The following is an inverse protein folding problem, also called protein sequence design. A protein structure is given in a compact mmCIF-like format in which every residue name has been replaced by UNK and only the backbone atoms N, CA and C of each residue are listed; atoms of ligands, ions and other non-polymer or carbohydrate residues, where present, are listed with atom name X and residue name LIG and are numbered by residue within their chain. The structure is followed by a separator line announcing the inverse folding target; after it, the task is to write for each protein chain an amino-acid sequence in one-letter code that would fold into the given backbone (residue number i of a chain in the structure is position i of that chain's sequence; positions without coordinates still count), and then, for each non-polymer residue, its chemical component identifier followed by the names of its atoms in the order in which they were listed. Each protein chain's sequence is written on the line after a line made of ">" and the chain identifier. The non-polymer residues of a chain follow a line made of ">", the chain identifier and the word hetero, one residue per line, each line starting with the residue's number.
data_IF_911552995344
#
_entry.id   IF_911552995344
#
_cell.length_a   1.000
_cell.length_b   1.000
_cell.length_c   1.000
_cell.angle_alpha   90.00
_cell.angle_beta   90.00
_cell.angle_gamma   90.00
#
_symmetry.space_group_name_H-M   'P 1'
#
loop_
_entity.id
_entity.type
_entity.pdbx_description
1 polymer ?
#
# COMPACT_ATOMS: atom_id res chain seq x y z
N UNK A 1 -34.66 26.84 -11.27
CA UNK A 1 -33.09 25.78 -10.97
C UNK A 1 -31.88 26.63 -12.25
N UNK A 2 -31.14 27.23 -11.17
CA UNK A 2 -29.97 27.10 -11.98
C UNK A 2 -29.15 26.12 -12.87
N UNK A 3 -29.10 25.62 -14.17
CA UNK A 3 -28.64 24.79 -15.36
C UNK A 3 -27.10 25.22 -14.73
N UNK A 4 -26.62 25.88 -14.01
CA UNK A 4 -25.22 26.22 -13.93
C UNK A 4 -24.90 24.77 -13.04
N UNK A 5 -25.31 24.60 -12.62
CA UNK A 5 -25.05 23.52 -11.22
C UNK A 5 -25.40 22.31 -11.51
N UNK A 6 -25.52 21.21 -12.69
CA UNK A 6 -25.91 20.15 -12.70
C UNK A 6 -24.38 19.84 -13.46
N UNK A 7 -23.92 18.61 -13.26
CA UNK A 7 -22.71 17.75 -13.20
C UNK A 7 -23.25 16.67 -14.23
N UNK A 8 -22.83 16.07 -15.20
CA UNK A 8 -22.44 14.21 -15.49
C UNK A 8 -22.12 13.77 -14.25
N UNK A 9 -20.92 13.96 -14.01
CA UNK A 9 -20.36 13.39 -12.86
C UNK A 9 -19.75 14.30 -11.79
N UNK A 10 -20.08 14.19 -10.56
CA UNK A 10 -19.43 14.49 -9.04
C UNK A 10 -18.29 13.50 -8.52
N UNK A 11 -17.21 14.21 -8.25
CA UNK A 11 -16.65 13.39 -7.68
C UNK A 11 -16.18 13.29 -6.48
N UNK A 12 -16.22 13.05 -5.11
CA UNK A 12 -15.95 13.33 -3.81
C UNK A 12 -14.71 12.86 -3.09
N UNK A 13 -13.51 13.97 -3.34
CA UNK A 13 -12.08 13.48 -3.02
C UNK A 13 -11.31 13.15 -4.19
N UNK A 14 -10.59 14.48 -4.14
CA UNK A 14 -9.18 14.95 -5.39
C UNK A 14 -8.14 13.80 -5.58
N UNK A 15 -8.36 12.35 -4.33
CA UNK A 15 -7.20 11.66 -3.83
C UNK A 15 -6.89 10.98 -5.73
N UNK A 16 -6.48 9.61 -5.94
CA UNK A 16 -5.44 8.95 -6.52
C UNK A 16 -6.77 8.46 -7.64
N UNK A 17 -7.67 7.75 -6.96
CA UNK A 17 -9.44 7.67 -7.45
C UNK A 17 -10.02 8.48 -8.39
N UNK A 18 -9.82 9.72 -7.36
CA UNK A 18 -10.86 10.31 -7.73
C UNK A 18 -10.68 11.53 -8.94
N UNK A 19 -9.05 11.82 -8.97
CA UNK A 19 -8.68 12.36 -10.17
C UNK A 19 -8.42 11.72 -11.41
N UNK A 20 -8.12 10.14 -11.66
CA UNK A 20 -8.34 9.68 -12.51
C UNK A 20 -9.94 9.67 -13.13
N UNK A 21 -10.79 9.01 -12.21
CA UNK A 21 -11.68 9.44 -12.53
C UNK A 21 -12.43 11.21 -13.82
N UNK A 22 -12.07 12.05 -12.89
CA UNK A 22 -12.53 12.98 -13.05
C UNK A 22 -11.82 13.51 -14.59
N UNK A 23 -10.52 13.25 -14.78
CA UNK A 23 -9.46 13.15 -16.01
C UNK A 23 -10.32 12.37 -17.17
N UNK A 24 -10.60 11.01 -16.78
CA UNK A 24 -11.54 10.23 -17.43
C UNK A 24 -12.74 10.61 -17.90
N UNK A 25 -13.35 11.02 -17.21
CA UNK A 25 -14.79 12.14 -17.51
C UNK A 25 -14.71 13.45 -18.53
N UNK A 26 -13.54 14.06 -18.39
CA UNK A 26 -13.16 15.07 -18.88
C UNK A 26 -12.82 15.02 -20.41
N UNK A 27 -12.06 13.93 -20.76
CA UNK A 27 -11.67 13.21 -21.81
C UNK A 27 -12.89 12.95 -22.92
N UNK A 28 -13.85 12.56 -22.07
CA UNK A 28 -15.13 11.81 -22.64
C UNK A 28 -16.03 13.38 -23.03
N UNK A 29 -15.52 14.69 -22.89
CA UNK A 29 -16.39 15.92 -22.59
C UNK A 29 -17.18 15.60 -21.32
N UNK A 30 -17.52 15.20 -20.50
CA UNK A 30 -18.78 14.81 -19.23
C UNK A 30 -17.81 16.39 -18.73
N UNK A 31 -19.27 16.99 -18.22
CA UNK A 31 -18.96 18.26 -17.22
C UNK A 31 -18.84 17.63 -15.81
N UNK A 32 -17.63 18.06 -14.91
CA UNK A 32 -16.98 16.80 -13.84
C UNK A 32 -17.14 18.01 -12.88
N UNK A 33 -17.51 17.77 -11.98
CA UNK A 33 -17.38 18.63 -10.37
C UNK A 33 -16.57 17.71 -9.49
N UNK A 34 -15.68 18.63 -8.97
CA UNK A 34 -14.34 17.17 -8.22
C UNK A 34 -14.88 18.00 -6.74
N UNK A 35 -15.07 17.69 -5.54
CA UNK A 35 -15.50 18.24 -4.53
C UNK A 35 -13.74 17.74 -3.34
N UNK A 36 -13.12 18.35 -2.94
CA UNK A 36 -12.04 18.15 -1.75
C UNK A 36 -12.28 19.47 -1.00
N UNK A 37 -12.44 18.87 0.44
CA UNK A 37 -12.06 19.86 1.45
C UNK A 37 -11.14 19.74 2.05
N UNK A 38 -9.88 18.67 1.36
CA UNK A 38 -8.65 18.50 2.44
C UNK A 38 -8.01 19.85 2.44
N UNK A 39 -6.68 20.16 3.37
CA UNK A 39 -6.00 21.42 3.31
C UNK A 39 -5.16 21.63 2.40
N UNK A 40 -4.88 20.51 1.79
CA UNK A 40 -4.20 20.56 0.60
C UNK A 40 -4.41 19.23 -0.30
N UNK A 41 -4.59 19.83 -1.50
CA UNK A 41 -4.69 18.99 -2.33
C UNK A 41 -3.51 17.70 -2.98
N UNK A 42 -3.56 16.75 -3.45
CA UNK A 42 -2.87 15.36 -3.67
C UNK A 42 -3.15 14.15 -3.24
N UNK A 43 -4.24 13.75 -2.18
CA UNK A 43 -4.32 13.13 -1.74
C UNK A 43 -3.92 12.25 -0.88
N UNK A 44 -3.90 10.89 -0.16
CA UNK A 44 -2.90 10.13 0.95
C UNK A 44 -1.47 9.95 0.04
N UNK A 45 -1.57 9.40 -1.04
CA UNK A 45 -0.60 8.56 -1.60
C UNK A 45 0.94 9.46 -1.52
N UNK A 46 -0.05 10.89 -2.25
CA UNK A 46 1.08 12.26 -2.22
C UNK A 46 1.71 12.70 -0.79
N UNK A 47 0.87 13.08 0.01
CA UNK A 47 1.06 14.14 1.21
C UNK A 47 1.27 13.23 2.00
N UNK A 48 1.24 11.73 2.20
CA UNK A 48 0.93 11.66 3.74
C UNK A 48 1.07 9.97 3.45
N UNK A 49 1.27 9.63 2.43
CA UNK A 49 1.44 7.64 2.38
C UNK A 49 2.68 7.73 1.37
N UNK A 50 2.50 7.06 0.25
CA UNK A 50 3.22 6.24 -0.65
C UNK A 50 5.02 7.32 -0.71
N UNK A 51 4.57 8.63 -1.04
CA UNK A 51 5.81 9.42 -1.32
C UNK A 51 6.53 9.98 -0.34
N UNK A 52 5.82 10.32 0.91
CA UNK A 52 6.94 10.59 1.98
C UNK A 52 7.53 9.61 2.45
N UNK A 53 6.80 8.30 2.42
CA UNK A 53 7.51 7.17 3.41
C UNK A 53 8.86 6.41 2.50
N UNK A 54 8.38 6.38 1.25
CA UNK A 54 9.61 5.79 0.85
C UNK A 54 10.42 6.71 0.30
N UNK A 55 10.45 7.94 0.22
CA UNK A 55 11.33 9.41 0.04
C UNK A 55 12.56 9.01 1.66
N UNK A 56 11.95 8.62 2.83
CA UNK A 56 12.68 8.40 4.06
C UNK A 56 13.18 7.28 4.49
N UNK A 57 12.29 6.36 3.92
CA UNK A 57 12.97 5.08 3.56
C UNK A 57 14.26 4.69 2.67
N UNK A 58 14.21 5.39 1.54
CA UNK A 58 15.36 5.61 0.40
C UNK A 58 16.54 5.80 1.25
N UNK A 59 15.93 7.29 2.14
CA UNK A 59 17.09 7.51 2.92
C UNK A 59 17.72 7.15 3.64
N UNK A 60 17.27 6.39 4.44
CA UNK A 60 17.72 5.50 5.88
C UNK A 60 18.23 4.23 4.86
N UNK A 61 17.79 3.90 3.74
CA UNK A 61 18.53 2.64 3.11
C UNK A 61 20.17 3.27 2.44
N UNK A 62 20.12 4.27 1.85
CA UNK A 62 21.61 5.03 1.60
C UNK A 62 22.17 5.09 3.02
N UNK A 63 21.87 5.29 3.76
CA UNK A 63 22.31 5.18 5.57
C UNK A 63 22.86 4.13 5.96
N UNK A 64 21.68 2.88 6.13
CA UNK A 64 22.06 1.67 6.17
C UNK A 64 23.55 1.48 5.22
N UNK A 65 23.17 1.51 3.80
CA UNK A 65 24.33 1.15 3.03
C UNK A 65 25.87 1.26 3.47
N UNK A 66 25.55 2.60 3.80
CA UNK A 66 27.29 3.49 4.13
C UNK A 66 27.50 3.18 5.30
N UNK A 67 26.67 2.87 6.14
CA UNK A 67 26.48 1.72 7.77
C UNK A 67 27.76 0.52 7.42
N UNK A 68 27.68 -0.22 6.31
CA UNK A 68 28.03 -1.58 5.80
C UNK A 68 29.20 -1.43 5.11
N UNK A 69 30.09 0.37 4.66
CA UNK A 69 31.07 0.31 3.75
C UNK A 69 32.39 -0.93 3.64
N UNK A 70 32.62 -1.30 5.20
CA UNK A 70 33.49 -2.52 5.37
C UNK A 70 33.53 -3.37 4.26
N UNK A 71 32.27 -3.88 4.46
CA UNK A 71 31.70 -5.06 3.34
C UNK A 71 32.26 -4.92 1.69
N UNK A 72 32.52 -3.77 1.17
CA UNK A 72 32.87 -3.03 0.02
C UNK A 72 33.98 -2.45 -0.03
N UNK A 73 34.96 -2.36 0.99
CA UNK A 73 36.03 -2.04 1.41
C UNK A 73 36.17 -0.61 0.74
N UNK A 74 35.76 -0.11 1.67
CA UNK A 74 35.35 1.72 1.94
C UNK A 74 35.12 1.52 3.51
N UNK A 75 35.41 2.88 4.06
CA UNK A 75 35.31 3.25 5.30
C UNK A 75 34.51 4.33 5.41
N UNK A 76 33.32 4.47 5.89
CA UNK A 76 32.27 5.56 5.88
C UNK A 76 32.71 6.55 7.80
N UNK A 77 33.51 7.60 8.11
CA UNK A 77 33.31 7.66 9.04
C UNK A 77 32.05 8.17 9.56
N UNK A 78 31.53 7.07 10.89
CA UNK A 78 30.55 7.49 11.24
C UNK A 78 29.11 8.01 10.75
N UNK A 79 28.73 7.17 9.89
CA UNK A 79 27.41 7.52 9.18
C UNK A 79 26.35 7.56 10.16
N UNK A 80 25.54 8.77 10.32
CA UNK A 80 24.58 9.21 11.27
C UNK A 80 23.67 9.92 10.35
N UNK A 81 22.27 9.55 10.68
CA UNK A 81 20.68 10.02 10.29
C UNK A 81 21.08 11.50 10.91
N UNK A 82 20.68 12.57 9.78
CA UNK A 82 20.61 14.00 10.19
C UNK A 82 19.20 14.00 9.88
N UNK A 83 18.26 13.53 10.34
CA UNK A 83 16.76 13.96 10.19
C UNK A 83 16.48 15.24 9.97
N UNK A 84 16.72 16.78 10.16
CA UNK A 84 16.36 17.42 9.27
C UNK A 84 16.71 18.03 7.81
N UNK A 85 17.80 17.25 7.77
CA UNK A 85 18.13 17.12 6.10
C UNK A 85 17.12 15.93 5.19
N UNK A 86 16.99 14.92 5.93
CA UNK A 86 16.24 14.05 5.35
C UNK A 86 14.54 14.45 5.39
N UNK A 87 14.47 15.48 6.62
CA UNK A 87 12.84 15.97 5.86
C UNK A 87 12.69 17.20 5.18
N UNK A 88 14.15 17.89 5.27
CA UNK A 88 14.21 19.07 4.17
C UNK A 88 13.76 18.22 2.83
N UNK A 89 14.44 17.19 2.72
CA UNK A 89 15.13 16.39 1.07
C UNK A 89 13.34 16.25 0.94
N UNK A 90 12.86 15.28 2.14
CA UNK A 90 11.58 14.82 1.55
C UNK A 90 10.01 16.06 1.11
N UNK A 91 10.24 17.47 2.02
CA UNK A 91 9.60 18.15 1.94
C UNK A 91 9.66 19.01 0.25
N UNK A 92 10.97 18.94 -0.25
CA UNK A 92 11.09 19.27 -1.33
C UNK A 92 10.64 17.92 -2.68
N UNK A 93 11.00 17.26 -2.28
CA UNK A 93 10.13 16.17 -3.48
C UNK A 93 8.44 15.78 -3.40
N UNK A 94 7.77 16.17 -2.05
CA UNK A 94 6.58 16.18 -2.10
C UNK A 94 6.12 17.61 -2.79
N UNK A 95 6.76 18.52 -2.35
CA UNK A 95 5.76 20.05 -2.93
C UNK A 95 6.00 19.76 -4.26
N UNK A 96 7.13 19.07 -5.03
CA UNK A 96 6.88 19.31 -6.76
C UNK A 96 5.94 18.11 -6.56
N UNK A 97 5.48 16.75 -6.53
CA UNK A 97 3.90 16.54 -6.84
C UNK A 97 3.10 16.88 -6.04
N UNK A 98 3.00 17.80 -5.42
CA UNK A 98 1.94 18.14 -4.59
C UNK A 98 1.78 19.06 -5.69
N UNK A 99 2.54 20.06 -6.08
CA UNK A 99 2.20 21.12 -6.57
C UNK A 99 1.88 20.85 -8.24
N UNK A 100 1.95 19.95 -8.65
CA UNK A 100 1.64 19.13 -10.15
C UNK A 100 0.07 18.33 -9.90
N UNK A 101 -0.18 18.54 -8.93
CA UNK A 101 -1.07 17.48 -8.24
C UNK A 101 -2.32 18.06 -8.71
N UNK A 102 -1.73 19.52 -7.62
CA UNK A 102 -2.83 21.00 -7.51
C UNK A 102 -2.98 21.34 -8.98
N UNK A 103 -1.94 22.00 -9.67
CA UNK A 103 -2.20 22.39 -10.95
C UNK A 103 -2.95 21.77 -11.80
N UNK A 104 -3.09 20.31 -11.83
CA UNK A 104 -3.96 19.62 -12.64
C UNK A 104 -5.41 19.58 -12.12
N UNK A 105 -5.57 19.38 -10.63
CA UNK A 105 -7.15 19.65 -10.26
C UNK A 105 -7.86 21.21 -10.41
N UNK A 106 -6.60 21.91 -10.79
CA UNK A 106 -7.14 23.33 -11.37
C UNK A 106 -7.45 24.32 -12.52
N UNK A 107 -6.91 23.34 -13.02
CA UNK A 107 -6.31 24.01 -14.56
C UNK A 107 -7.83 24.49 -15.09
N UNK A 108 -8.86 24.56 -14.86
CA UNK A 108 -10.17 24.79 -15.33
C UNK A 108 -10.86 23.33 -15.97
N UNK A 109 -10.19 22.20 -16.20
CA UNK A 109 -11.11 21.04 -16.57
C UNK A 109 -12.23 20.35 -16.07
N UNK A 110 -11.94 21.25 -14.75
CA UNK A 110 -13.51 20.81 -13.77
C UNK A 110 -13.53 21.36 -12.99
N UNK A 111 -14.88 21.76 -12.65
CA UNK A 111 -15.24 22.48 -11.29
C UNK A 111 -14.93 22.18 -9.75
N UNK A 112 -13.91 22.72 -9.53
CA UNK A 112 -13.06 22.29 -8.52
C UNK A 112 -13.92 23.43 -6.90
N UNK A 113 -14.30 22.30 -6.40
CA UNK A 113 -14.86 23.01 -5.17
C UNK A 113 -14.16 22.91 -3.83
N UNK A 114 -13.19 23.44 -3.18
CA UNK A 114 -12.30 23.44 -2.27
C UNK A 114 -13.04 23.62 -0.68
N UNK A 115 -14.14 22.08 -0.86
CA UNK A 115 -14.66 22.60 0.50
C UNK A 115 -15.09 20.87 0.78
N UNK A 116 -15.69 20.38 1.97
CA UNK A 116 -16.26 18.68 2.40
C UNK A 116 -17.42 18.94 1.77
N UNK A 117 -18.05 17.99 0.79
CA UNK A 117 -18.75 17.28 0.84
C UNK A 117 -19.88 16.45 0.97
N UNK A 118 -21.02 16.50 1.66
CA UNK A 118 -22.05 15.24 2.42
C UNK A 118 -23.49 14.78 1.18
N UNK A 119 -22.75 13.30 0.97
CA UNK A 119 -24.19 12.83 0.27
C UNK A 119 -25.44 13.38 0.99
N UNK A 120 -25.76 14.25 0.23
CA UNK A 120 -27.35 14.54 0.41
C UNK A 120 -28.60 13.41 0.05
N UNK A 121 -28.54 13.29 -1.53
CA UNK A 121 -29.35 12.23 -2.04
C UNK A 121 -28.88 11.38 -2.83
N UNK A 122 -29.70 10.59 -3.88
CA UNK A 122 -28.75 9.93 -4.93
C UNK A 122 -28.20 10.88 -6.28
N UNK A 123 -28.24 11.99 -6.26
CA UNK A 123 -28.37 13.11 -7.51
C UNK A 123 -27.43 14.76 -6.52
N UNK A 124 -27.19 14.55 -5.11
CA UNK A 124 -26.77 15.71 -4.32
C UNK A 124 -26.00 15.75 -3.64
N UNK A 125 -25.16 16.62 -3.66
CA UNK A 125 -24.23 16.73 -2.42
C UNK A 125 -23.79 18.05 -2.12
N UNK A 126 -24.36 18.00 -0.27
CA UNK A 126 -24.12 19.14 0.21
C UNK A 126 -22.68 19.90 0.73
N UNK A 127 -22.37 20.91 -0.08
CA UNK A 127 -20.97 21.50 0.48
C UNK A 127 -21.16 21.78 1.88
N UNK A 128 -20.30 22.56 2.78
CA UNK A 128 -19.85 22.71 3.97
C UNK A 128 -20.89 24.23 4.21
N UNK A 129 -20.48 24.94 3.00
CA UNK A 129 -21.10 26.47 3.21
C UNK A 129 -22.86 26.24 2.64
N UNK A 130 -23.25 25.30 3.26
CA UNK A 130 -24.77 24.87 2.48
C UNK A 130 -25.29 24.90 1.46
N UNK A 131 -24.26 24.98 0.40
CA UNK A 131 -24.36 24.89 -1.28
C UNK A 131 -24.69 23.76 -1.35
N UNK A 132 -25.83 23.16 -2.35
CA UNK A 132 -26.17 21.78 -3.02
C UNK A 132 -25.54 21.73 -4.26
N UNK A 133 -24.93 20.72 -4.81
CA UNK A 133 -24.39 20.34 -6.04
C UNK A 133 -24.99 19.50 -6.46
N UNK A 134 -25.54 18.88 -8.17
CA UNK A 134 -26.58 18.19 -8.56
C UNK A 134 -25.84 17.51 -9.22
N UNK A 135 -25.78 16.30 -9.50
CA UNK A 135 -25.09 15.13 -10.76
C UNK A 135 -25.92 14.14 -10.87
N UNK A 136 -25.84 13.96 -12.25
CA UNK A 136 -26.43 12.57 -12.50
C UNK A 136 -25.57 11.12 -12.51
N UNK A 137 -24.16 11.22 -12.04
CA UNK A 137 -23.33 10.22 -11.15
C UNK A 137 -22.57 10.98 -10.32
N UNK A 138 -22.29 9.89 -9.06
CA UNK A 138 -21.72 10.81 -8.16
C UNK A 138 -20.57 9.37 -7.99
N UNK A 139 -19.11 9.93 -7.96
CA UNK A 139 -18.09 9.03 -7.10
C UNK A 139 -17.71 9.45 -6.00
N UNK A 140 -17.63 7.87 -5.37
CA UNK A 140 -16.87 8.35 -3.41
C UNK A 140 -15.90 8.32 -4.10
N UNK A 141 -14.74 8.79 -3.73
CA UNK A 141 -13.20 8.44 -3.45
C UNK A 141 -12.55 9.20 -2.47
N UNK A 142 -13.17 8.71 -1.25
CA UNK A 142 -13.01 9.59 -0.22
C UNK A 142 -11.59 9.38 0.84
N UNK A 143 -11.22 7.84 0.28
CA UNK A 143 -10.02 7.21 0.77
C UNK A 143 -10.08 6.21 2.07
N UNK A 144 -9.27 6.29 3.11
CA UNK A 144 -8.86 5.82 4.38
C UNK A 144 -8.60 7.19 5.16
N UNK A 145 -8.41 6.40 6.65
CA UNK A 145 -8.47 6.98 7.86
C UNK A 145 -7.15 5.66 8.43
N UNK A 146 -6.57 6.25 9.28
CA UNK A 146 -5.71 5.15 10.02
C UNK A 146 -6.77 4.64 11.47
N UNK A 147 -6.85 3.32 11.37
CA UNK A 147 -7.70 2.80 12.37
C UNK A 147 -7.21 2.69 14.01
N UNK A 148 -8.09 2.94 14.57
CA UNK A 148 -8.28 2.73 16.01
C UNK A 148 -9.15 2.01 16.62
N UNK A 149 -8.53 0.59 17.12
CA UNK A 149 -9.73 -0.47 17.50
C UNK A 149 -10.19 -0.15 19.18
N UNK A 150 -11.05 -0.28 19.04
CA UNK A 150 -11.31 -0.40 20.73
C UNK A 150 -10.79 -0.91 21.82
N UNK A 151 -9.52 -1.09 22.12
CA UNK A 151 -8.68 -1.79 23.12
C UNK A 151 -9.13 -0.76 24.49
N UNK A 152 -9.03 -1.41 25.22
CA UNK A 152 -9.16 -0.39 26.71
C UNK A 152 -7.93 0.65 27.01
N UNK A 153 -8.61 1.98 26.96
CA UNK A 153 -7.30 3.07 27.08
C UNK A 153 -6.40 3.55 25.86
N UNK A 154 -6.71 2.91 24.56
CA UNK A 154 -5.98 3.14 23.13
C UNK A 154 -6.21 4.47 23.06
N UNK A 155 -7.78 5.29 22.70
CA UNK A 155 -8.32 6.54 22.34
C UNK A 155 -7.30 7.49 23.46
N UNK A 156 -7.26 7.16 24.44
CA UNK A 156 -6.40 8.03 25.75
C UNK A 156 -5.20 8.15 25.39
N UNK A 157 -4.73 7.09 25.07
CA UNK A 157 -3.66 6.85 24.92
C UNK A 157 -2.22 7.90 24.04
N UNK A 158 -1.24 8.04 24.09
CA UNK A 158 -0.27 9.46 23.94
C UNK A 158 0.36 8.22 22.29
N UNK A 159 -0.45 8.13 21.20
CA UNK A 159 -0.10 7.51 20.46
C UNK A 159 0.23 8.55 18.78
N UNK A 160 1.57 7.64 18.08
CA UNK A 160 1.49 8.27 17.00
C UNK A 160 0.99 7.82 15.53
N UNK A 161 0.80 8.16 14.52
CA UNK A 161 0.62 7.53 13.62
C UNK A 161 1.05 7.65 12.22
N UNK A 162 1.18 6.88 11.38
CA UNK A 162 1.69 7.41 10.29
C UNK A 162 2.65 8.19 9.63
N UNK A 163 1.46 9.61 9.80
CA UNK A 163 1.74 10.35 9.59
C UNK A 163 2.45 11.65 10.41
N UNK A 164 2.67 10.91 11.53
CA UNK A 164 3.33 11.35 12.91
C UNK A 164 4.97 11.06 12.49
N UNK A 165 4.90 9.49 12.39
CA UNK A 165 6.08 9.63 12.03
C UNK A 165 6.66 9.99 10.71
N UNK A 166 6.15 10.15 9.50
CA UNK A 166 6.56 10.79 8.91
C UNK A 166 6.88 12.29 8.59
N UNK A 167 6.66 13.14 9.84
CA UNK A 167 6.52 14.45 10.41
C UNK A 167 7.68 14.75 11.45
N UNK A 168 8.52 13.64 11.64
CA UNK A 168 9.34 13.73 13.03
C UNK A 168 10.20 14.42 12.95
N UNK A 169 10.87 15.43 13.86
CA UNK A 169 11.46 16.74 13.83
C UNK A 169 12.84 16.32 15.16
N UNK A 170 12.46 15.15 15.65
CA UNK A 170 13.75 14.20 16.65
C UNK A 170 13.39 13.41 16.19
N UNK A 171 14.53 12.54 16.81
CA UNK A 171 14.71 11.01 16.42
C UNK A 171 14.25 10.28 18.21
N UNK A 172 12.82 9.33 18.20
CA UNK A 172 12.70 9.03 19.24
C UNK A 172 14.05 7.65 19.93
N UNK A 173 14.43 8.17 21.25
CA UNK A 173 15.04 7.20 21.25
C UNK A 173 14.70 5.33 21.78
N UNK A 174 13.42 5.59 21.55
CA UNK A 174 12.64 4.55 21.55
C UNK A 174 11.08 4.02 20.73
N UNK A 175 10.97 2.98 20.66
CA UNK A 175 9.50 3.17 20.08
C UNK A 175 8.61 1.97 20.04
N UNK A 176 7.71 1.94 20.32
CA UNK A 176 6.79 0.51 20.21
C UNK A 176 6.06 0.67 19.28
N UNK A 177 5.41 -0.33 18.25
CA UNK A 177 4.85 -0.40 17.18
C UNK A 177 3.81 -1.07 17.49
N UNK A 178 2.84 -0.84 17.15
CA UNK A 178 1.41 -2.10 17.57
C UNK A 178 1.13 -2.57 15.86
N UNK A 179 1.41 -3.73 15.84
CA UNK A 179 1.18 -4.30 14.37
C UNK A 179 2.03 -4.87 13.66
N UNK A 180 2.18 -5.30 12.53
CA UNK A 180 2.81 -6.28 11.61
C UNK A 180 2.98 -6.08 10.99
N UNK A 181 1.77 -5.21 10.20
CA UNK A 181 1.11 -5.28 8.41
C UNK A 181 2.50 -4.35 7.91
N UNK A 182 1.70 -3.89 6.25
CA UNK A 182 3.42 -3.27 5.68
C UNK A 182 3.72 -2.12 6.26
N UNK A 183 2.68 -1.20 6.84
CA UNK A 183 3.10 0.19 7.04
C UNK A 183 3.90 0.22 8.43
N UNK A 184 3.49 -0.85 9.32
CA UNK A 184 4.04 -1.26 10.79
C UNK A 184 5.98 -0.83 10.47
N UNK A 185 5.45 -2.21 9.33
CA UNK A 185 6.93 -2.95 9.01
C UNK A 185 8.06 -1.76 8.15
N UNK A 186 7.51 -0.99 7.37
CA UNK A 186 8.17 -0.14 6.59
C UNK A 186 8.61 0.62 7.67
N UNK A 187 7.50 1.54 8.23
CA UNK A 187 8.09 2.50 9.68
C UNK A 187 8.88 2.20 10.36
N UNK A 188 9.24 0.94 11.21
CA UNK A 188 10.04 0.37 12.36
C UNK A 188 11.46 0.08 11.61
N UNK A 189 11.55 -0.48 10.49
CA UNK A 189 13.05 -0.56 10.32
C UNK A 189 13.31 0.99 9.99
N UNK A 190 12.25 2.13 8.83
CA UNK A 190 13.08 3.42 8.80
C UNK A 190 13.64 3.73 10.02
N UNK A 191 12.77 3.46 11.28
CA UNK A 191 12.85 3.90 12.64
C UNK A 191 14.38 3.57 13.30
N UNK A 192 14.57 2.27 12.97
CA UNK A 192 15.56 1.53 13.57
C UNK A 192 16.47 2.04 12.84
N UNK A 193 16.64 2.22 11.28
CA UNK A 193 18.23 2.15 10.66
C UNK A 193 18.41 4.10 10.76
N UNK A 194 17.36 4.41 11.24
CA UNK A 194 18.09 6.17 11.93
C UNK A 194 18.14 6.04 13.23
N UNK A 195 18.24 5.15 14.02
CA UNK A 195 18.77 4.91 15.46
C UNK A 195 17.81 5.00 16.52
N UNK A 196 16.47 4.90 16.56
CA UNK A 196 15.87 4.31 17.17
C UNK A 196 15.61 3.05 17.61
N UNK A 197 15.99 2.59 19.05
CA UNK A 197 15.22 0.88 19.40
C UNK A 197 14.13 0.74 19.04
N UNK A 198 13.56 -0.39 18.64
CA UNK A 198 12.72 -0.37 18.07
C UNK A 198 11.74 -1.82 18.87
N UNK A 199 10.83 -1.92 18.82
CA UNK A 199 9.27 -3.09 18.83
C UNK A 199 8.65 -3.41 18.29
N UNK A 200 8.25 -4.47 17.94
CA UNK A 200 7.03 -4.58 17.06
C UNK A 200 5.94 -5.44 18.16
N UNK A 201 5.16 -5.44 18.68
CA UNK A 201 4.28 -5.81 19.08
C UNK A 201 3.02 -6.66 18.09
N UNK A 202 3.22 -7.88 17.78
CA UNK A 202 2.00 -8.49 16.45
C UNK A 202 1.39 -9.20 17.32
N UNK A 203 0.17 -9.42 16.53
CA UNK A 203 -0.86 -10.56 17.14
C UNK A 203 -0.72 -11.31 16.39
N UNK A 204 -0.47 -11.98 15.28
CA UNK A 204 -0.21 -13.26 14.48
C UNK A 204 1.36 -13.75 14.47
N UNK A 205 0.96 -15.18 14.26
CA UNK A 205 2.37 -15.32 14.99
C UNK A 205 3.93 -14.94 13.63
N UNK A 206 3.42 -14.10 13.02
CA UNK A 206 4.73 -13.78 12.40
C UNK A 206 3.91 -12.48 11.33
N UNK A 207 4.86 -11.40 11.31
CA UNK A 207 4.67 -10.30 10.12
C UNK A 207 4.22 -10.22 9.33
N UNK A 208 3.44 -9.48 8.44
CA UNK A 208 2.97 -9.57 7.47
C UNK A 208 2.05 -10.38 6.91
N UNK A 209 1.29 -11.11 7.75
CA UNK A 209 0.30 -12.30 7.90
C UNK A 209 -0.46 -12.52 6.37
N UNK A 210 -0.49 -11.71 5.78
CA UNK A 210 -1.43 -12.22 4.69
C UNK A 210 -0.38 -12.26 3.22
N UNK A 211 1.20 -12.41 3.77
CA UNK A 211 1.97 -12.68 2.69
C UNK A 211 2.62 -14.01 3.21
N UNK A 212 3.71 -14.87 2.29
CA UNK A 212 3.82 -16.07 2.29
C UNK A 212 4.65 -16.02 3.95
N UNK A 213 4.78 -17.01 4.18
CA UNK A 213 5.85 -17.17 5.29
C UNK A 213 6.76 -16.80 5.23
N UNK A 214 7.67 -17.38 4.26
CA UNK A 214 8.72 -17.76 4.33
C UNK A 214 9.50 -15.92 3.37
N UNK A 215 8.76 -15.38 3.20
CA UNK A 215 9.04 -14.05 2.77
C UNK A 215 8.86 -13.62 4.39
N UNK A 216 7.92 -13.56 4.84
CA UNK A 216 7.85 -12.81 6.24
C UNK A 216 9.23 -13.32 7.33
N UNK A 217 9.52 -14.37 7.33
CA UNK A 217 10.96 -14.99 8.13
C UNK A 217 11.85 -14.13 7.75
N UNK A 218 11.88 -14.36 6.00
CA UNK A 218 13.29 -13.05 5.52
C UNK A 218 13.54 -11.89 5.99
N UNK A 219 12.42 -11.06 5.90
CA UNK A 219 12.14 -10.31 6.84
C UNK A 219 12.04 -9.92 8.45
N UNK A 220 11.78 -11.17 9.09
CA UNK A 220 11.67 -10.96 10.24
C UNK A 220 13.35 -11.21 10.62
N UNK A 221 14.04 -12.15 10.11
CA UNK A 221 15.37 -12.63 10.41
C UNK A 221 16.49 -10.62 10.17
N UNK A 222 16.09 -10.25 8.85
CA UNK A 222 16.24 -9.17 8.88
C UNK A 222 16.65 -8.01 9.78
N UNK A 223 14.97 -7.84 10.41
CA UNK A 223 14.58 -6.82 11.43
C UNK A 223 15.13 -7.37 12.43
N UNK A 224 15.38 -8.58 12.66
CA UNK A 224 15.85 -8.90 14.24
C UNK A 224 17.57 -8.64 14.37
N UNK A 225 18.25 -8.39 13.02
CA UNK A 225 19.80 -8.25 12.96
C UNK A 225 20.02 -7.10 12.96
N UNK A 226 18.94 -6.06 12.75
CA UNK A 226 19.38 -4.65 12.73
C UNK A 226 18.59 -4.09 13.88
N UNK A 227 18.59 -5.44 14.95
CA UNK A 227 18.36 -4.52 16.19
C UNK A 227 17.29 -4.37 16.75
N UNK A 228 15.85 -4.76 16.15
CA UNK A 228 14.28 -4.73 16.26
C UNK A 228 14.00 -5.69 16.96
N UNK A 229 13.37 -5.71 18.22
CA UNK A 229 12.61 -6.73 18.76
C UNK A 229 11.23 -7.06 18.68
N UNK A 230 11.14 -7.98 17.87
CA UNK A 230 9.83 -8.69 17.51
C UNK A 230 9.07 -9.50 18.59
N UNK A 231 7.79 -9.41 19.15
CA UNK A 231 7.06 -10.09 20.01
C UNK A 231 5.73 -10.02 19.05
N UNK A 232 6.01 -11.55 18.63
CA UNK A 232 4.54 -11.73 18.01
C UNK A 232 3.88 -12.68 18.75
N UNK A 233 2.87 -13.55 18.04
CA UNK A 233 1.27 -14.04 19.30
C UNK A 233 1.05 -12.82 20.28
N UNK A 234 1.23 -12.05 20.39
CA UNK A 234 0.46 -10.70 21.00
C UNK A 234 -0.58 -10.32 20.80
N UNK A 235 -1.35 -10.62 22.55
CA UNK A 235 -2.77 -10.15 22.74
C UNK A 235 -2.93 -8.63 23.42
N UNK A 236 -3.20 -7.80 22.57
CA UNK A 236 -3.55 -6.25 23.76
C UNK A 236 -4.17 -6.31 24.64
N UNK A 237 -3.78 -5.96 25.78
CA UNK A 237 -5.03 -6.11 26.62
C UNK A 237 -5.28 -4.77 26.67
N UNK A 238 -4.71 -3.78 27.23
CA UNK A 238 -5.44 -2.27 28.04
C UNK A 238 -4.00 -0.99 27.47
N UNK A 239 -3.93 -0.05 27.23
CA UNK A 239 -2.85 1.14 27.70
C UNK A 239 -3.57 1.91 28.96
N UNK A 240 -2.32 2.41 29.56
CA UNK A 240 -2.22 3.73 30.58
C UNK A 240 -1.55 4.65 30.03
N UNK A 241 -1.72 5.78 30.02
CA UNK A 241 -0.83 6.82 30.49
C UNK A 241 0.00 6.90 31.71
N UNK A 242 1.44 7.21 31.66
CA UNK A 242 2.12 7.23 32.80
C UNK A 242 2.20 8.92 33.37
N UNK A 243 2.78 9.57 34.45
CA UNK A 243 2.83 10.64 34.79
C UNK A 243 4.37 11.54 33.78
N UNK A 244 5.21 10.82 33.63
CA UNK A 244 6.01 11.35 32.52
C UNK A 244 5.77 11.59 30.91
N UNK A 245 4.49 11.53 30.43
CA UNK A 245 4.42 11.47 29.33
C UNK A 245 4.51 9.79 28.52
N UNK A 246 5.23 8.93 29.09
CA UNK A 246 5.06 7.85 28.72
C UNK A 246 3.33 7.13 28.82
N UNK A 247 3.43 5.63 27.70
CA UNK A 247 2.28 5.23 27.89
C UNK A 247 2.77 3.72 27.86
N UNK A 248 2.12 2.92 28.86
CA UNK A 248 2.22 1.80 29.10
C UNK A 248 1.28 0.96 28.28
N UNK A 249 1.70 -0.05 27.63
CA UNK A 249 1.19 -1.07 26.87
C UNK A 249 0.87 -2.34 27.37
N UNK A 250 -0.24 -3.39 28.29
CA UNK A 250 0.04 -4.17 28.39
C UNK A 250 -0.35 -5.09 27.70
N UNK A 251 0.07 -6.56 27.67
CA UNK A 251 -0.34 -7.37 26.64
C UNK A 251 -0.15 -8.79 27.15
N UNK A 252 -0.88 -10.11 26.67
CA UNK A 252 -0.46 -11.47 26.65
C UNK A 252 0.21 -12.14 25.72
N UNK A 253 1.27 -12.69 26.03
CA UNK A 253 1.82 -13.61 24.77
C UNK A 253 2.30 -14.92 25.66
N UNK A 254 2.21 -16.04 25.12
CA UNK A 254 1.97 -17.50 25.59
C UNK A 254 1.11 -17.69 26.79
N UNK A 255 0.15 -17.26 26.64
CA UNK A 255 -0.85 -17.50 28.43
C UNK A 255 0.12 -16.21 29.47
N UNK A 256 0.77 -15.66 29.54
CA UNK A 256 1.62 -14.64 30.32
C UNK A 256 1.58 -13.05 30.20
N UNK A 257 1.27 -12.40 31.09
CA UNK A 257 0.81 -11.15 30.76
C UNK A 257 2.36 -9.95 31.23
N UNK A 258 2.45 -9.77 30.16
CA UNK A 258 3.87 -8.66 30.44
C UNK A 258 3.04 -6.47 30.22
N UNK A 259 4.31 -6.01 30.32
CA UNK A 259 3.75 -4.86 30.08
C UNK A 259 5.39 -4.45 29.49
N UNK A 260 4.81 -3.28 28.73
CA UNK A 260 6.23 -1.95 27.99
C UNK A 260 5.42 -0.64 28.42
N UNK A 261 6.84 0.40 28.61
CA UNK A 261 6.32 1.60 28.57
C UNK A 261 7.46 2.18 27.79
N UNK A 262 6.79 3.12 27.13
CA UNK A 262 7.38 4.08 25.69
C UNK A 262 6.76 5.76 26.36
N UNK A 263 7.70 6.11 25.59
CA UNK A 263 7.91 7.74 25.02
C UNK A 263 6.66 8.19 23.89
N UNK A 264 6.86 6.99 22.99
CA UNK A 264 6.87 6.68 21.45
C UNK A 264 5.69 5.64 21.46
N UNK A 265 4.57 5.67 20.94
CA UNK A 265 3.98 4.51 20.88
C UNK A 265 3.62 4.57 19.09
N UNK A 266 3.92 3.42 18.41
CA UNK A 266 3.62 4.12 16.87
C UNK A 266 2.28 3.04 16.61
N UNK A 267 1.24 3.62 16.16
CA UNK A 267 -0.23 3.07 15.94
C UNK A 267 -0.18 2.50 14.43
N UNK A 268 -0.14 1.05 14.27
CA UNK A 268 0.19 0.48 12.64
C UNK A 268 -0.88 -0.41 12.91
N UNK A 269 -2.23 -0.59 12.96
CA UNK A 269 -2.96 -1.13 13.11
C UNK A 269 -3.73 -1.61 11.54
N UNK A 270 -3.27 -0.91 10.81
CA UNK A 270 -3.97 -0.71 9.91
C UNK A 270 -5.03 0.58 9.50
N UNK A 271 -5.79 0.49 8.44
CA UNK A 271 -6.62 1.57 8.10
C UNK A 271 -8.09 1.08 7.81
N UNK A 272 -9.32 2.15 8.35
CA UNK A 272 -10.81 1.62 7.82
C UNK A 272 -11.18 2.95 6.85
N UNK A 273 -12.20 2.68 6.17
CA UNK A 273 -12.86 3.65 5.02
C UNK A 273 -13.50 5.12 5.70
N UNK A 274 -12.64 5.85 5.04
CA UNK A 274 -13.23 7.13 5.59
C UNK A 274 -14.62 7.60 4.34
N UNK A 275 -15.85 6.98 5.40
CA UNK A 275 -16.85 7.26 4.51
C UNK A 275 -18.12 7.31 6.14
N UNK A 276 -19.06 8.42 5.73
CA UNK A 276 -19.89 8.26 6.70
C UNK A 276 -21.11 7.36 6.72
N UNK A 277 -20.82 6.53 7.34
CA UNK A 277 -21.41 4.69 6.97
C UNK A 277 -23.19 5.24 7.40
N UNK A 278 -23.33 5.71 7.96
CA UNK A 278 -24.65 5.92 8.71
C UNK A 278 -25.72 6.49 7.28
N UNK A 279 -25.02 7.68 6.96
CA UNK A 279 -26.05 8.52 5.42
C UNK A 279 -25.76 7.55 4.37
N UNK A 280 -24.53 7.19 4.20
CA UNK A 280 -24.57 5.53 3.25
C UNK A 280 -25.88 4.92 3.04
N UNK A 281 -26.07 4.33 4.16
CA UNK A 281 -26.98 2.92 4.51
C UNK A 281 -28.17 3.45 4.33
N UNK A 282 -28.74 4.86 4.71
CA UNK A 282 -30.07 5.67 4.80
C UNK A 282 -30.32 6.04 3.10
N UNK A 283 -28.91 6.25 2.31
CA UNK A 283 -29.64 6.57 0.86
C UNK A 283 -29.58 4.93 0.02
N UNK A 284 -29.76 4.08 0.78
CA UNK A 284 -29.35 2.36 0.35
C UNK A 284 -28.24 2.15 -0.18
N UNK A 285 -26.92 2.35 0.18
CA UNK A 285 -25.56 2.12 -0.19
C UNK A 285 -25.55 1.13 0.77
N UNK A 286 -24.65 -0.36 0.16
CA UNK A 286 -24.95 -1.32 1.25
C UNK A 286 -22.94 -1.25 1.14
N UNK A 287 -22.71 -1.69 2.48
CA UNK A 287 -21.51 -1.75 2.91
C UNK A 287 -21.42 -3.08 3.14
N UNK A 288 -19.44 -3.54 3.03
CA UNK A 288 -19.02 -4.60 3.43
C UNK A 288 -18.88 -4.56 5.51
N UNK A 289 -18.66 -6.02 5.73
CA UNK A 289 -18.54 -6.15 7.74
C UNK A 289 -17.27 -5.02 7.82
N UNK A 290 -16.39 -4.87 6.68
CA UNK A 290 -14.73 -3.82 7.19
C UNK A 290 -15.43 -2.92 6.91
N UNK A 291 -16.54 -2.13 6.60
CA UNK A 291 -16.94 -0.41 6.53
C UNK A 291 -16.78 -0.64 5.45
N UNK A 292 -15.98 -1.35 4.10
CA UNK A 292 -15.68 -0.65 2.46
C UNK A 292 -16.98 -0.20 2.02
N UNK A 293 -17.33 0.22 0.67
CA UNK A 293 -18.50 0.42 0.76
C UNK A 293 -18.40 -0.55 -0.41
N UNK A 294 -19.49 -1.51 -0.91
CA UNK A 294 -19.53 -2.50 -1.81
C UNK A 294 -19.93 -2.00 -2.57
N UNK A 295 -19.37 -2.81 -4.31
CA UNK A 295 -19.15 -2.13 -5.73
C UNK A 295 -19.58 -3.60 -5.98
N UNK A 296 -19.56 -3.45 -7.35
CA UNK A 296 -20.16 -4.85 -8.50
C UNK A 296 -18.29 -4.26 -9.07
N UNK A 297 -17.90 -5.06 -10.08
CA UNK A 297 -16.49 -4.67 -11.34
C UNK A 297 -16.73 -4.03 -11.69
N UNK A 298 -17.67 -2.74 -11.83
CA UNK A 298 -17.63 -1.62 -12.63
C UNK A 298 -17.58 -0.49 -11.53
N UNK A 299 -17.22 -0.82 -10.33
CA UNK A 299 -17.16 0.01 -9.15
C UNK A 299 -19.00 0.81 -8.98
N UNK A 300 -19.50 0.21 -9.33
CA UNK A 300 -21.35 0.84 -9.10
C UNK A 300 -21.64 -0.09 -7.77
N UNK A 301 -22.34 0.87 -6.75
CA UNK A 301 -22.30 0.16 -5.41
C UNK A 301 -23.85 0.02 -5.81
N UNK A 302 -24.83 -0.26 -4.58
CA UNK A 302 -26.11 -0.89 -4.56
C UNK A 302 -27.30 -0.11 -5.28
N UNK A 303 -26.72 1.39 -4.92
CA UNK A 303 -27.44 2.38 -6.11
C UNK A 303 -26.78 2.23 -7.25
N UNK A 304 -27.12 2.50 -8.29
CA UNK A 304 -27.22 2.74 -10.13
C UNK A 304 -26.68 3.99 -10.03
N UNK A 305 -26.95 5.35 -9.55
CA UNK A 305 -26.33 6.54 -9.47
C UNK A 305 -24.84 6.88 -9.01
N UNK A 306 -24.87 6.01 -7.96
CA UNK A 306 -23.61 5.99 -6.99
C UNK A 306 -22.35 5.00 -7.29
N UNK A 307 -21.27 5.53 -7.63
CA UNK A 307 -20.06 4.76 -7.35
C UNK A 307 -19.12 5.49 -6.19
N UNK A 308 -18.39 4.37 -6.13
CA UNK A 308 -17.22 4.30 -5.15
C UNK A 308 -15.41 3.52 -5.76
N UNK A 309 -14.70 3.93 -5.28
CA UNK A 309 -13.53 3.40 -5.88
C UNK A 309 -12.01 3.92 -4.78
N UNK A 310 -11.04 3.38 -4.99
CA UNK A 310 -10.04 3.66 -3.99
C UNK A 310 -9.97 3.10 -2.79
N UNK A 311 -9.35 3.22 -1.21
CA UNK A 311 -9.90 2.61 0.12
C UNK A 311 -11.26 2.64 0.61
N UNK A 312 -11.80 3.70 0.31
CA UNK A 312 -13.09 3.67 0.65
C UNK A 312 -13.82 2.74 -0.25
N UNK A 313 -13.62 1.70 -1.17
CA UNK A 313 -14.38 0.71 -1.23
C UNK A 313 -13.60 -0.70 -1.37
N UNK A 314 -12.31 -0.65 -0.96
CA UNK A 314 -11.25 -2.01 -1.35
C UNK A 314 -11.40 -2.51 -2.63
N UNK A 315 -10.92 -3.73 -2.64
CA UNK A 315 -10.63 -4.43 -1.63
C UNK A 315 -8.78 -4.54 -1.56
N UNK A 316 -8.25 -4.03 -1.80
CA UNK A 316 -6.80 -3.34 -2.50
C UNK A 316 -6.63 -1.76 -2.16
N UNK A 317 -5.73 -1.40 -0.60
CA UNK A 317 -5.59 0.25 -0.81
C UNK A 317 -4.19 0.71 -1.47
N UNK A 318 -4.18 0.34 -2.84
CA UNK A 318 -2.91 0.27 -3.79
C UNK A 318 -3.02 1.60 -4.46
N UNK A 319 -2.24 2.59 -5.08
CA UNK A 319 -2.26 3.34 -6.19
C UNK A 319 -2.83 3.10 -7.60
N UNK A 320 -2.51 2.30 -7.66
CA UNK A 320 -2.33 2.01 -8.90
C UNK A 320 -3.86 0.89 -9.69
N UNK A 321 -4.61 0.38 -8.50
CA UNK A 321 -5.82 -0.09 -8.17
C UNK A 321 -7.19 0.72 -8.43
N UNK A 322 -6.43 2.03 -7.15
CA UNK A 322 -7.33 3.17 -6.87
C UNK A 322 -7.39 4.19 -8.48
N UNK A 323 -6.33 3.73 -8.96
CA UNK A 323 -6.18 4.44 -10.43
C UNK A 323 -7.43 3.74 -11.50
N UNK A 324 -7.11 2.66 -11.84
CA UNK A 324 -8.16 1.39 -12.45
C UNK A 324 -9.57 1.48 -12.12
N UNK A 325 -10.03 1.57 -10.96
CA UNK A 325 -10.69 1.59 -10.15
C UNK A 325 -11.46 3.10 -10.61
N UNK A 326 -11.16 3.89 -10.25
CA UNK A 326 -11.74 5.24 -10.84
C UNK A 326 -11.99 5.72 -12.47
N UNK A 327 -11.36 5.19 -13.13
CA UNK A 327 -11.28 5.10 -14.41
C UNK A 327 -12.45 4.38 -15.06
N UNK A 328 -12.24 3.26 -14.43
CA UNK A 328 -13.59 2.12 -15.07
C UNK A 328 -14.88 2.54 -14.65
N UNK A 329 -14.81 3.22 -13.01
CA UNK A 329 -15.97 4.11 -12.62
C UNK A 329 -16.75 4.65 -13.25
N UNK A 330 -15.63 5.67 -13.99
CA UNK A 330 -16.11 7.11 -14.72
C UNK A 330 -16.42 7.06 -15.93
N UNK A 331 -15.96 5.65 -16.89
CA UNK A 331 -16.39 5.50 -17.89
C UNK A 331 -17.64 4.17 -18.14
N UNK A 332 -17.64 3.50 -17.11
CA UNK A 332 -19.22 2.85 -16.51
C UNK A 332 -20.48 3.59 -16.69
N UNK A 333 -19.98 5.13 -15.13
CA UNK A 333 -21.03 5.97 -14.93
C UNK A 333 -21.35 7.15 -16.71
N UNK A 334 -20.42 7.09 -17.25
CA UNK A 334 -21.30 7.59 -18.54
C UNK A 334 -21.70 6.84 -19.51
N UNK A 335 -22.41 5.71 -19.50
CA UNK A 335 -22.61 4.69 -20.65
C UNK A 335 -21.48 4.21 -21.52
N UNK A 336 -20.44 4.09 -21.18
CA UNK A 336 -19.21 3.20 -22.01
C UNK A 336 -19.18 2.16 -21.51
N UNK A 337 -19.21 0.57 -22.22
CA UNK A 337 -18.71 -0.34 -22.37
C UNK A 337 -17.44 -0.32 -21.77
N UNK A 338 -17.09 -0.83 -20.86
CA UNK A 338 -15.92 -1.28 -20.01
C UNK A 338 -15.21 -2.82 -19.71
N UNK A 339 -14.35 -3.33 -19.62
CA UNK A 339 -14.16 -4.40 -19.12
C UNK A 339 -14.39 -4.35 -17.58
N UNK A 340 -14.87 -5.66 -17.14
CA UNK A 340 -14.98 -5.63 -15.88
C UNK A 340 -13.89 -5.84 -15.08
N UNK A 341 -13.51 -5.39 -14.12
CA UNK A 341 -12.38 -5.34 -13.25
C UNK A 341 -11.89 -6.38 -12.44
N UNK A 342 -10.71 -7.01 -12.53
CA UNK A 342 -10.08 -8.25 -12.42
C UNK A 342 -9.26 -8.03 -11.46
N UNK A 343 -8.78 -8.33 -10.21
CA UNK A 343 -7.42 -8.30 -9.56
C UNK A 343 -6.85 -9.88 -9.45
N UNK A 344 -6.60 -10.71 -10.29
CA UNK A 344 -6.27 -12.13 -10.40
C UNK A 344 -4.56 -12.13 -10.83
N UNK A 345 -4.41 -10.32 -11.48
CA UNK A 345 -2.98 -9.96 -11.85
C UNK A 345 -2.63 -8.59 -10.87
N UNK A 346 -3.36 -8.84 -9.52
CA UNK A 346 -2.91 -7.95 -8.36
C UNK A 346 -1.13 -7.98 -8.06
N UNK A 347 -0.89 -6.77 -8.50
CA UNK A 347 1.01 -6.39 -8.31
C UNK A 347 0.62 -6.06 -6.54
N UNK A 348 1.65 -6.49 -5.95
CA UNK A 348 2.09 -5.54 -4.58
C UNK A 348 3.64 -5.90 -4.35
N UNK A 349 3.72 -4.16 -3.42
CA UNK A 349 5.46 -4.22 -3.20
C UNK A 349 5.44 -3.80 -1.60
N UNK A 350 6.08 -5.02 -0.87
CA UNK A 350 6.35 -4.34 0.40
C UNK A 350 7.95 -3.60 0.35
N UNK A 351 7.94 -2.30 0.69
CA UNK A 351 9.25 -1.68 0.72
C UNK A 351 9.95 -1.60 1.95
N UNK A 352 10.25 -2.59 2.50
CA UNK A 352 11.58 -3.09 3.51
C UNK A 352 12.36 -3.79 3.09
N UNK A 353 13.59 -4.09 3.82
CA UNK A 353 14.52 -4.75 3.16
C UNK A 353 14.52 -6.12 4.07
N UNK A 354 14.55 -7.42 3.73
CA UNK A 354 14.61 -7.40 2.11
C UNK A 354 13.19 -6.96 1.77
N UNK A 355 13.39 -6.21 0.33
CA UNK A 355 11.59 -5.77 -0.05
C UNK A 355 11.03 -7.33 -0.71
N UNK A 356 9.34 -6.87 -0.48
CA UNK A 356 8.71 -8.24 -0.57
C UNK A 356 7.45 -7.86 -1.59
N UNK A 357 7.66 -8.60 -2.99
CA UNK A 357 6.46 -8.36 -4.25
C UNK A 357 6.18 -9.85 -4.39
N UNK A 358 5.26 -9.25 -5.44
CA UNK A 358 4.05 -10.59 -5.66
C UNK A 358 3.05 -10.06 -6.96
N UNK A 359 2.75 -10.91 -7.61
CA UNK A 359 2.56 -10.66 -8.64
C UNK A 359 1.12 -11.64 -9.18
N UNK A 360 -0.30 -11.75 -9.53
CA UNK A 360 -0.49 -12.75 -9.84
C UNK A 360 -1.31 -13.64 -8.72
N UNK A 361 -1.64 -14.90 -9.20
CA UNK A 361 -2.34 -15.92 -7.94
C UNK A 361 -1.15 -16.35 -7.31
N UNK A 362 -1.64 -16.40 -5.57
CA UNK A 362 -0.92 -17.12 -4.34
C UNK A 362 -1.11 -18.67 -4.78
N UNK A 363 -0.15 -19.06 -4.63
CA UNK A 363 -0.45 -20.76 -4.03
C UNK A 363 -2.21 -21.09 -3.30
N UNK A 364 -1.96 -20.49 -2.26
CA UNK A 364 -3.44 -20.57 -1.65
C UNK A 364 -4.66 -20.13 -2.33
N UNK A 365 -4.70 -19.33 -3.62
CA UNK A 365 -5.64 -19.11 -4.25
C UNK A 365 -5.70 -19.79 -5.77
N UNK A 366 -4.58 -20.38 -5.80
CA UNK A 366 -4.48 -21.12 -6.97
C UNK A 366 -5.39 -22.87 -6.59
N UNK A 367 -4.92 -23.02 -5.29
CA UNK A 367 -5.23 -24.68 -4.49
C UNK A 367 -6.78 -24.47 -4.05
N UNK A 368 -7.27 -22.96 -3.66
CA UNK A 368 -9.00 -22.85 -3.52
C UNK A 368 -9.63 -22.62 -4.42
N UNK A 369 -8.76 -22.38 -5.95
CA UNK A 369 -9.71 -22.33 -7.25
C UNK A 369 -9.53 -23.68 -8.03
N UNK A 370 -8.99 -24.79 -7.34
CA UNK A 370 -8.65 -26.32 -7.76
C UNK A 370 -7.68 -25.64 -9.06
N UNK A 371 -6.98 -24.90 -9.73
CA UNK A 371 -6.01 -24.92 -10.34
C UNK A 371 -5.25 -25.82 -10.30
N UNK A 372 -4.49 -26.76 -11.63
CA UNK A 372 -3.21 -27.28 -11.39
C UNK A 372 -2.48 -26.56 -11.70
N UNK A 373 -1.10 -26.95 -10.88
CA UNK A 373 -0.13 -25.65 -11.20
C UNK A 373 1.38 -26.52 -10.57
N UNK A 374 2.15 -25.93 -10.88
CA UNK A 374 3.41 -26.24 -10.75
C UNK A 374 4.20 -25.01 -10.13
N UNK A 375 5.12 -25.38 -9.05
CA UNK A 375 5.79 -24.18 -8.17
C UNK A 375 7.64 -24.68 -8.16
N UNK A 376 7.73 -23.19 -8.62
CA UNK A 376 9.46 -23.70 -8.65
C UNK A 376 10.47 -22.13 -7.91
N UNK A 377 11.46 -22.00 -6.81
CA UNK A 377 11.67 -21.23 -6.60
C UNK A 377 13.56 -21.51 -6.36
N UNK A 378 13.88 -20.36 -6.09
CA UNK A 378 15.33 -20.05 -6.25
C UNK A 378 15.95 -18.99 -5.35
N UNK A 379 17.08 -19.15 -4.65
CA UNK A 379 17.19 -17.93 -3.38
C UNK A 379 18.40 -17.58 -4.05
N UNK A 380 18.70 -16.25 -3.15
CA UNK A 380 19.25 -14.79 -3.60
C UNK A 380 21.17 -15.28 -3.19
N UNK A 381 20.84 -16.11 -2.08
CA UNK A 381 22.58 -16.02 -1.89
C UNK A 381 22.85 -17.79 -2.49
N UNK A 382 22.49 -18.18 -3.75
CA UNK A 382 23.10 -18.84 -4.84
C UNK A 382 23.41 -18.24 -5.97
N UNK A 383 22.65 -17.14 -6.15
CA UNK A 383 22.86 -16.53 -7.44
C UNK A 383 23.84 -15.32 -7.83
N UNK A 384 24.56 -15.33 -8.14
CA UNK A 384 25.88 -14.60 -8.68
C UNK A 384 25.93 -13.19 -8.69
N UNK A 385 24.72 -12.25 -9.58
CA UNK A 385 24.59 -10.90 -8.53
C UNK A 385 24.10 -10.41 -7.20
N UNK A 386 23.55 -11.23 -7.04
CA UNK A 386 23.16 -11.02 -5.23
C UNK A 386 23.93 -11.15 -4.55
N UNK A 387 24.92 -12.24 -4.55
CA UNK A 387 26.34 -12.10 -3.73
C UNK A 387 27.11 -11.52 -4.19
N UNK A 388 27.34 -10.72 -5.05
CA UNK A 388 28.65 -9.46 -5.77
C UNK A 388 27.80 -8.46 -4.83
N UNK A 389 26.47 -8.21 -4.88
CA UNK A 389 26.15 -6.70 -3.88
C UNK A 389 25.61 -7.53 -2.65
N UNK A 390 26.05 -8.68 -2.04
CA UNK A 390 26.06 -8.68 -0.67
C UNK A 390 24.32 -8.38 -0.43
N UNK A 391 23.51 -8.99 -1.26
CA UNK A 391 21.78 -8.87 -0.88
C UNK A 391 21.39 -10.56 -1.60
N UNK A 392 22.17 -11.29 -0.47
CA UNK A 392 22.09 -12.79 -0.53
C UNK A 392 20.27 -13.36 0.29
N UNK A 393 19.85 -12.13 1.13
CA UNK A 393 18.32 -12.78 1.84
C UNK A 393 17.43 -12.44 0.61
N UNK A 394 16.69 -13.11 0.72
CA UNK A 394 15.30 -14.03 0.07
C UNK A 394 15.29 -15.18 -1.07
N UNK A 395 14.49 -15.14 -1.84
CA UNK A 395 14.26 -16.02 -2.24
C UNK A 395 13.58 -15.28 -4.10
N UNK A 396 13.21 -15.57 -5.01
CA UNK A 396 12.14 -15.92 -6.27
C UNK A 396 11.29 -16.80 -6.14
N UNK A 397 9.99 -17.11 -6.45
CA UNK A 397 9.15 -17.85 -6.96
C UNK A 397 8.42 -17.29 -7.68
N UNK A 398 7.81 -18.74 -8.98
CA UNK A 398 7.23 -18.80 -9.85
C UNK A 398 5.74 -19.97 -9.87
N UNK A 399 4.65 -19.71 -10.67
CA UNK A 399 3.91 -20.33 -10.20
C UNK A 399 3.43 -20.68 -11.93
N UNK A 400 3.17 -22.01 -12.34
CA UNK A 400 2.56 -22.09 -13.48
C UNK A 400 1.92 -23.38 -14.28
N UNK A 401 0.58 -22.98 -14.43
CA UNK A 401 -0.11 -23.86 -15.28
C UNK A 401 0.76 -25.44 -15.58
N UNK A 402 -0.10 -26.37 -15.32
CA UNK A 402 0.55 -27.54 -15.32
C UNK A 402 0.20 -28.13 -16.64
N UNK A 403 -0.38 -27.57 -17.29
CA UNK A 403 -1.18 -28.26 -18.59
C UNK A 403 -0.67 -27.48 -19.70
N UNK A 404 -0.09 -26.04 -19.21
CA UNK A 404 0.01 -24.63 -20.48
C UNK A 404 1.47 -24.17 -20.27
N UNK A 405 1.54 -24.49 -19.02
CA UNK A 405 3.04 -23.60 -18.61
C UNK A 405 2.68 -22.18 -18.41
N UNK A 406 1.52 -21.60 -18.41
CA UNK A 406 0.86 -20.30 -18.34
C UNK A 406 1.34 -19.53 -17.08
N UNK A 407 2.20 -18.54 -17.12
CA UNK A 407 2.69 -17.90 -15.53
C UNK A 407 1.01 -17.50 -14.88
N UNK A 408 0.86 -17.98 -13.65
CA UNK A 408 -0.45 -17.48 -13.15
C UNK A 408 0.23 -16.76 -11.82
N UNK A 409 1.36 -16.60 -11.55
CA UNK A 409 1.71 -16.09 -10.03
C UNK A 409 3.46 -15.91 -9.84
N UNK A 410 3.69 -15.04 -9.16
CA UNK A 410 4.92 -14.89 -8.84
C UNK A 410 5.71 -14.07 -7.71
N UNK A 411 6.26 -14.35 -7.30
CA UNK A 411 7.19 -13.93 -5.48
C UNK A 411 8.43 -13.33 -5.95
N UNK A 412 8.95 -12.67 -5.07
CA UNK A 412 10.18 -11.91 -4.79
C UNK A 412 10.28 -11.13 -4.01
N UNK A 413 11.47 -11.94 -2.51
CA UNK A 413 11.57 -11.17 -1.77
C UNK A 413 12.79 -11.14 -1.75
N UNK A 414 13.33 -10.07 -1.95
CA UNK A 414 14.94 -9.53 -1.89
C UNK A 414 15.15 -8.36 -2.32
N UNK A 415 16.38 -7.69 -2.59
CA UNK A 415 16.52 -6.45 -3.13
C UNK A 415 16.13 -6.46 -4.57
N UNK A 416 15.66 -5.05 -4.24
CA UNK A 416 15.12 -4.49 -5.55
C UNK A 416 13.75 -5.70 -6.08
N UNK A 417 13.27 -6.03 -5.50
CA UNK A 417 11.62 -7.26 -5.68
C UNK A 417 10.72 -6.45 -6.37
N UNK A 418 10.41 -5.52 -6.09
CA UNK A 418 9.34 -4.36 -6.81
C UNK A 418 9.64 -3.59 -8.12
N UNK A 419 11.13 -3.65 -8.33
CA UNK A 419 11.66 -3.78 -9.75
C UNK A 419 11.67 -5.31 -10.48
N UNK A 420 12.34 -5.75 -9.57
CA UNK A 420 12.46 -7.63 -10.80
C UNK A 420 10.96 -8.21 -10.71
N UNK A 421 10.39 -8.04 -10.24
CA UNK A 421 8.42 -8.31 -10.16
C UNK A 421 8.13 -7.92 -11.47
N UNK A 422 8.15 -6.85 -11.60
CA UNK A 422 7.20 -6.23 -13.16
C UNK A 422 7.68 -6.97 -14.75
N UNK A 423 8.50 -7.92 -14.58
CA UNK A 423 8.95 -8.76 -15.93
C UNK A 423 7.96 -9.74 -15.55
N UNK A 424 7.71 -10.41 -14.31
CA UNK A 424 6.55 -11.39 -14.49
C UNK A 424 5.08 -10.90 -14.36
N UNK A 425 4.82 -9.85 -13.58
CA UNK A 425 3.42 -8.77 -14.19
C UNK A 425 3.22 -8.71 -16.16
N UNK A 426 4.32 -8.52 -16.77
CA UNK A 426 3.91 -8.30 -18.24
C UNK A 426 3.93 -9.49 -18.44
N UNK A 427 4.23 -10.45 -18.54
CA UNK A 427 4.35 -11.83 -18.53
C UNK A 427 2.81 -12.60 -18.40
N UNK A 428 2.59 -12.46 -17.14
CA UNK A 428 0.91 -12.82 -16.47
C UNK A 428 0.41 -12.23 -17.37
N UNK A 429 0.70 -10.72 -17.76
CA UNK A 429 -1.08 -9.94 -18.41
C UNK A 429 -0.94 -10.14 -20.20
N UNK A 430 0.13 -10.74 -20.42
CA UNK A 430 0.33 -11.20 -21.94
C UNK A 430 0.00 -12.84 -22.18
N UNK A 431 0.03 -13.34 -21.08
CA UNK A 431 -0.60 -15.18 -20.67
C UNK A 431 0.62 -15.71 -21.14
N UNK A 432 1.93 -15.07 -21.03
CA UNK A 432 3.01 -16.29 -21.82
C UNK A 432 3.42 -17.11 -20.83
N UNK A 433 3.92 -17.79 -21.49
CA UNK A 433 4.32 -19.50 -20.93
C UNK A 433 6.09 -19.11 -20.27
N UNK A 434 6.18 -20.19 -19.40
CA UNK A 434 7.54 -20.76 -19.24
C UNK A 434 8.54 -20.92 -20.23
N UNK A 435 8.04 -21.52 -20.92
CA UNK A 435 9.47 -21.70 -22.59
C UNK A 435 9.74 -20.46 -23.14
N UNK A 436 8.52 -19.42 -23.24
CA UNK A 436 8.49 -18.41 -24.12
C UNK A 436 9.19 -16.93 -23.04
N UNK A 437 8.96 -17.28 -21.74
CA UNK A 437 10.12 -16.89 -21.09
C UNK A 437 11.74 -16.94 -20.92
N UNK A 438 11.95 -18.22 -21.40
CA UNK A 438 13.46 -18.88 -21.22
C UNK A 438 13.55 -18.90 -23.00
N UNK A 439 12.85 -17.98 -23.51
CA UNK A 439 13.51 -17.59 -25.30
C UNK A 439 14.24 -16.05 -25.01
N UNK A 440 13.69 -15.34 -23.84
CA UNK A 440 14.08 -13.99 -23.89
C UNK A 440 15.28 -13.97 -23.73
N UNK A 441 16.25 -12.98 -23.90
CA UNK A 441 17.41 -12.66 -23.49
C UNK A 441 17.37 -11.97 -22.19
N UNK A 442 18.07 -12.75 -21.13
CA UNK A 442 18.63 -12.38 -19.80
C UNK A 442 19.84 -12.09 -19.71
N UNK A 443 20.22 -10.79 -19.14
CA UNK A 443 21.48 -10.42 -19.42
C UNK A 443 22.23 -10.66 -18.24
N UNK A 444 23.52 -11.03 -17.99
CA UNK A 444 24.14 -12.00 -16.87
C UNK A 444 25.54 -10.52 -16.92
N UNK A 445 26.05 -10.32 -15.81
CA UNK A 445 25.18 -10.56 -14.79
C UNK A 445 23.96 -9.45 -13.93
N UNK A 446 23.27 -9.88 -13.63
CA UNK A 446 21.88 -8.69 -13.58
C UNK A 446 21.14 -9.75 -12.43
N UNK A 447 20.54 -8.50 -11.53
CA UNK A 447 19.59 -9.23 -10.83
C UNK A 447 18.48 -9.95 -11.44
N UNK A 448 17.89 -9.74 -12.41
CA UNK A 448 16.78 -10.09 -13.06
C UNK A 448 16.96 -11.42 -13.92
N UNK A 449 18.54 -11.92 -13.84
CA UNK A 449 18.46 -13.43 -14.36
C UNK A 449 18.25 -14.05 -13.27
N UNK A 450 18.12 -13.84 -12.16
CA UNK A 450 17.22 -14.84 -11.13
C UNK A 450 16.51 -15.78 -11.33
N UNK A 451 15.29 -14.82 -12.05
CA UNK A 451 14.07 -16.03 -12.82
C UNK A 451 14.50 -16.79 -13.68
N UNK A 452 15.55 -17.00 -14.29
CA UNK A 452 15.79 -18.40 -15.17
C UNK A 452 15.79 -19.37 -14.39
N UNK A 453 16.40 -19.30 -13.50
CA UNK A 453 16.54 -21.01 -12.56
C UNK A 453 14.94 -21.23 -12.42
N UNK A 454 14.06 -20.66 -11.78
CA UNK A 454 12.91 -21.32 -11.10
C UNK A 454 12.30 -21.34 -12.46
N UNK A 455 12.12 -21.14 -14.07
CA UNK A 455 11.85 -21.13 -15.08
C UNK A 455 12.05 -22.38 -15.57
N UNK A 456 13.64 -22.42 -15.52
CA UNK A 456 14.29 -23.87 -16.19
C UNK A 456 13.57 -25.03 -15.21
N UNK A 457 13.53 -25.03 -14.09
CA UNK A 457 13.12 -25.71 -13.46
C UNK A 457 11.73 -26.02 -13.66
N UNK A 458 10.89 -25.54 -13.79
CA UNK A 458 9.62 -25.45 -14.30
C UNK A 458 9.40 -26.13 -15.88
N UNK A 459 10.42 -25.75 -16.91
CA UNK A 459 10.71 -25.97 -18.31
C UNK A 459 11.31 -28.01 -18.11
N UNK A 460 11.44 -28.00 -17.04
CA UNK A 460 11.75 -29.91 -16.98
C UNK A 460 10.58 -30.31 -17.05
N UNK A 461 9.39 -29.90 -16.31
CA UNK A 461 8.46 -30.63 -15.91
C UNK A 461 7.52 -30.35 -16.57
N UNK A 462 7.37 -29.19 -17.23
CA UNK A 462 6.18 -28.86 -18.49
C UNK A 462 6.74 -29.16 -19.98
N UNK A 463 5.98 -30.10 -20.78
CA UNK A 463 6.17 -30.11 -22.34
C UNK A 463 6.64 -28.72 -22.72
N UNK A 464 6.72 -28.29 -23.53
CA UNK A 464 7.29 -27.93 -24.81
C UNK A 464 5.83 -27.96 -25.70
N UNK A 465 5.16 -26.99 -25.74
CA UNK A 465 4.20 -26.85 -26.89
C UNK A 465 4.05 -26.35 -28.14
#
# INVERSE_FOLDING_TARGET
>A
MNAEKKFDLLVLGGGSAGYAAARTAHEKKARVAVVDGASELGGLCILRGCMPSKTLIYSAEMLHAAQQGEIFGFEATSPRADLALMQERKKKVIAEFADYRKEQLADGRFSLFREHGKLQSKHEVMLANGEILQADKILISTGSRVSVPGIPGLREARYKTSDDVLNLDYIPEECVVLGGGVVACELAQFLSRIGTRVTILQRSNHLLKELPLDASLALQAQLSQEGVELLTGVKLQKFENGQKGETEVFFEQEGRSFSKKTHFLFLGLGRTPNVDQGSLTELGVTLKPSGHIHTNHFQQTSVSTIYAAGDCAGPHEIVHIAVRQGETAALHALGYSVPALCYDNLLSVVFTDPQIAQVGLSTEELKNRKIEFLSASYPFDDHGKSILMEAKRGYVAVHAEKSTGIILGAECTGKDAGELIHALSIAISLKATVHQLLQADWYHPTLSEIWTYPLDDLAEEIPAQ
#
